data_IF_528512355576
#
_entry.id   IF_528512355576
#
_cell.length_a   1.000
_cell.length_b   1.000
_cell.length_c   1.000
_cell.angle_alpha   90.00
_cell.angle_beta   90.00
_cell.angle_gamma   90.00
#
_symmetry.space_group_name_H-M   'P 1'
#
loop_
_entity.id
_entity.type
_entity.pdbx_description
1 polymer ?
#
# COMPACT_ATOMS: atom_id res chain seq x y z
N UNK A 1 -5.80 8.53 9.96
CA UNK A 1 -6.36 6.85 10.06
C UNK A 1 -5.87 6.19 11.34
N UNK A 2 -4.07 6.63 11.80
CA UNK A 2 -3.91 6.04 13.17
C UNK A 2 -5.10 6.26 14.20
N UNK A 3 -6.02 6.87 14.20
CA UNK A 3 -6.47 7.88 15.23
C UNK A 3 -7.84 7.59 15.42
N UNK A 4 -8.69 6.42 13.97
CA UNK A 4 -10.03 6.41 13.33
C UNK A 4 -11.00 7.59 13.29
N UNK A 5 -10.49 8.84 12.83
CA UNK A 5 -11.12 10.01 12.78
C UNK A 5 -11.81 10.18 11.59
N UNK A 6 -12.00 9.55 10.57
CA UNK A 6 -11.95 9.35 9.48
C UNK A 6 -12.42 7.87 8.97
N UNK A 7 -13.73 8.04 8.29
CA UNK A 7 -14.23 6.90 7.62
C UNK A 7 -13.53 6.10 6.42
N UNK A 8 -12.98 5.00 6.62
CA UNK A 8 -12.08 4.28 5.85
C UNK A 8 -12.50 2.83 5.48
N UNK A 9 -12.88 2.76 4.30
CA UNK A 9 -13.17 1.50 3.88
C UNK A 9 -11.74 -0.15 4.50
N UNK A 10 -11.88 -0.20 5.92
CA UNK A 10 -11.09 -1.08 6.26
C UNK A 10 -10.69 -2.64 5.87
N UNK A 11 -10.37 -3.15 5.06
CA UNK A 11 -10.18 -4.31 4.37
C UNK A 11 -9.25 -5.27 5.11
N UNK A 12 -8.37 -4.62 5.80
CA UNK A 12 -7.73 -5.72 6.44
C UNK A 12 -6.86 -5.04 7.07
N UNK A 13 -6.82 -5.43 8.92
CA UNK A 13 -5.60 -4.70 10.24
C UNK A 13 -5.15 -6.60 10.76
N UNK A 14 -3.86 -6.09 10.83
CA UNK A 14 -3.35 -7.39 11.72
C UNK A 14 -2.16 -6.66 12.99
N UNK A 15 -1.40 -6.98 13.67
CA UNK A 15 -0.93 -6.38 15.02
C UNK A 15 -0.09 -5.14 14.34
N UNK A 16 0.80 -5.06 12.98
CA UNK A 16 1.33 -4.18 12.73
C UNK A 16 1.20 -3.18 11.48
N UNK A 17 0.43 -3.78 10.80
CA UNK A 17 -0.68 -3.33 9.37
C UNK A 17 -1.77 -2.92 8.91
N UNK A 18 -2.04 -2.57 8.58
CA UNK A 18 -3.86 -1.56 8.32
C UNK A 18 -3.59 -1.48 6.49
N UNK A 19 -4.93 -1.66 6.16
CA UNK A 19 -5.51 -1.93 4.75
C UNK A 19 -6.56 -1.61 4.21
N UNK A 20 -6.98 -0.67 4.05
CA UNK A 20 -7.28 0.17 3.32
C UNK A 20 -7.92 0.68 1.93
N UNK A 21 -8.89 0.73 1.29
CA UNK A 21 -9.51 1.39 -0.11
C UNK A 21 -8.95 2.65 -0.54
N UNK A 22 -8.02 3.23 -0.95
CA UNK A 22 -7.83 4.30 -1.94
C UNK A 22 -9.37 4.94 -1.96
N UNK A 23 -9.57 6.48 -1.61
CA UNK A 23 -10.25 7.25 -1.73
C UNK A 23 -10.53 8.08 -3.40
N UNK A 24 -9.35 7.75 -4.01
CA UNK A 24 -9.01 8.35 -5.59
C UNK A 24 -8.24 7.17 -5.65
N UNK A 25 -9.18 6.34 -6.43
CA UNK A 25 -8.28 5.14 -6.91
C UNK A 25 -8.03 4.98 -8.23
N UNK A 26 -7.04 4.35 -8.25
CA UNK A 26 -5.94 4.76 -9.74
C UNK A 26 -6.43 3.38 -10.80
N UNK A 27 -6.54 2.60 -10.13
CA UNK A 27 -7.46 1.10 -10.76
C UNK A 27 -8.24 0.48 -10.31
N UNK A 28 -8.90 -0.27 -10.72
CA UNK A 28 -10.74 -0.77 -10.08
C UNK A 28 -10.65 -1.49 -8.90
N UNK A 29 -9.17 -2.22 -8.73
CA UNK A 29 -8.45 -2.41 -7.40
C UNK A 29 -7.55 -1.25 -7.08
N UNK A 30 -7.36 -0.66 -5.87
CA UNK A 30 -6.35 0.55 -5.25
C UNK A 30 -6.59 0.44 -3.92
N UNK A 31 -5.93 -0.21 -3.31
CA UNK A 31 -5.12 -0.61 -1.87
C UNK A 31 -4.30 0.09 -1.21
N UNK A 32 -4.10 0.72 -0.29
CA UNK A 32 -3.39 1.06 0.31
C UNK A 32 -2.89 0.53 1.57
N UNK A 33 -1.80 -0.30 2.19
CA UNK A 33 -1.18 -0.55 3.01
C UNK A 33 -0.18 -0.29 3.45
N UNK A 34 -0.61 0.21 4.97
CA UNK A 34 0.33 1.23 5.88
C UNK A 34 0.87 0.47 7.28
N UNK A 35 2.04 0.70 7.44
CA UNK A 35 2.24 0.11 9.17
C UNK A 35 1.54 0.87 9.52
N UNK A 36 1.32 0.44 10.93
CA UNK A 36 0.97 0.99 12.17
C UNK A 36 1.89 2.17 13.04
N UNK A 37 3.11 1.92 13.06
CA UNK A 37 4.10 2.55 13.03
C UNK A 37 4.68 3.75 12.27
N UNK A 38 4.76 4.61 12.26
CA UNK A 38 4.78 5.88 11.17
C UNK A 38 6.55 6.20 11.28
N UNK A 39 6.34 6.15 9.67
CA UNK A 39 8.06 6.45 8.84
C UNK A 39 7.35 7.16 7.69
N UNK A 40 8.06 8.81 8.16
CA UNK A 40 7.49 9.40 6.79
C UNK A 40 7.74 9.22 5.26
N UNK A 41 8.80 8.45 5.13
CA UNK A 41 9.59 7.96 4.23
C UNK A 41 10.35 6.98 3.94
N UNK A 42 10.43 6.42 3.16
CA UNK A 42 11.17 4.82 2.49
C UNK A 42 12.82 5.05 3.46
N UNK A 43 13.14 6.05 3.47
CA UNK A 43 14.26 6.69 3.55
C UNK A 43 14.62 6.21 5.47
N UNK A 44 13.39 6.44 5.64
CA UNK A 44 13.28 6.53 7.39
C UNK A 44 13.29 4.44 8.13
N UNK A 45 13.29 3.74 7.16
CA UNK A 45 13.15 2.48 7.66
C UNK A 45 14.68 1.93 8.14
N UNK A 46 14.61 1.74 8.82
CA UNK A 46 16.38 1.10 9.43
C UNK A 46 16.38 -0.71 9.33
N UNK A 47 17.22 -0.93 10.00
CA UNK A 47 17.49 -2.59 9.67
C UNK A 47 17.07 -3.56 10.81
N UNK A 48 16.52 -3.27 11.51
CA UNK A 48 15.45 -4.06 12.41
C UNK A 48 13.67 -3.86 11.57
N UNK A 49 13.47 -2.68 11.05
CA UNK A 49 12.52 -2.88 10.27
C UNK A 49 12.16 -3.75 8.87
N UNK A 50 13.22 -4.46 8.43
CA UNK A 50 13.16 -5.16 7.16
C UNK A 50 12.24 -6.30 7.27
N UNK A 51 11.59 -6.67 8.47
CA UNK A 51 11.03 -7.56 8.95
C UNK A 51 9.24 -7.19 8.04
N UNK A 52 9.02 -5.94 8.74
CA UNK A 52 8.01 -4.67 8.65
C UNK A 52 7.38 -4.77 6.95
N UNK A 53 8.69 -4.42 6.64
CA UNK A 53 9.23 -4.00 4.89
C UNK A 53 8.56 -5.19 4.29
N UNK A 54 8.99 -6.16 4.82
CA UNK A 54 8.64 -7.80 4.00
C UNK A 54 7.39 -7.96 3.93
N UNK A 55 6.60 -7.87 5.28
CA UNK A 55 5.54 -8.35 5.85
C UNK A 55 4.32 -7.41 5.11
N UNK A 56 4.83 -5.52 4.82
CA UNK A 56 4.13 -5.33 3.04
C UNK A 56 3.99 -5.93 2.28
N UNK A 57 5.02 -6.31 1.83
CA UNK A 57 4.52 -6.92 0.61
C UNK A 57 4.11 -8.07 0.63
N UNK A 58 4.39 -8.84 1.30
CA UNK A 58 3.92 -10.34 1.66
C UNK A 58 2.27 -10.28 1.67
N UNK A 59 1.51 -9.18 2.31
CA UNK A 59 -0.28 -9.02 2.82
C UNK A 59 -0.19 -8.43 1.23
N UNK A 60 0.22 -7.16 0.84
CA UNK A 60 -0.17 -7.33 -0.27
C UNK A 60 -0.72 -8.01 -1.96
N UNK A 61 0.76 -9.27 -1.64
CA UNK A 61 0.27 -10.43 -2.51
C UNK A 61 -0.87 -10.96 -1.95
N UNK A 62 -0.84 -10.97 -0.64
CA UNK A 62 -2.41 -11.89 -0.01
C UNK A 62 -3.63 -11.41 -0.56
N UNK A 63 -3.68 -10.00 -0.30
CA UNK A 63 -4.97 -9.01 -0.88
C UNK A 63 -5.11 -9.14 -2.39
N UNK A 64 -4.47 -9.16 -2.79
CA UNK A 64 -4.27 -9.64 -4.51
C UNK A 64 -4.88 -10.69 -4.80
N UNK A 65 -4.62 -11.85 -3.84
CA UNK A 65 -6.01 -13.00 -4.31
C UNK A 65 -6.99 -12.80 -3.72
N UNK A 66 -7.11 -12.36 -2.77
CA UNK A 66 -8.26 -12.23 -1.94
C UNK A 66 -9.21 -11.24 -3.08
N UNK A 67 -8.94 -10.03 -3.66
CA UNK A 67 -9.41 -9.25 -4.49
C UNK A 67 -9.55 -9.81 -5.75
N UNK A 68 -9.09 -10.98 -6.00
CA UNK A 68 -9.23 -11.48 -7.76
C UNK A 68 -8.43 -10.79 -8.39
N UNK A 69 -6.81 -10.20 -8.08
CA UNK A 69 -6.44 -9.94 -9.53
C UNK A 69 -4.89 -10.54 -9.63
N UNK A 70 -4.45 -11.46 -9.00
CA UNK A 70 -3.55 -12.16 -8.64
C UNK A 70 -3.25 -12.92 -9.88
N UNK A 71 -4.05 -13.52 -11.04
CA UNK A 71 -3.93 -14.09 -11.75
C UNK A 71 -3.74 -13.23 -13.38
N UNK A 72 -4.18 -12.32 -13.26
CA UNK A 72 -4.20 -11.67 -14.63
C UNK A 72 -3.18 -10.53 -14.22
N UNK A 73 -2.81 -10.39 -12.93
CA UNK A 73 -1.69 -9.82 -12.50
C UNK A 73 -2.01 -7.90 -12.24
N UNK A 74 -1.11 -7.54 -11.08
CA UNK A 74 -1.51 -6.30 -10.44
C UNK A 74 -0.01 -5.78 -10.44
N UNK A 75 0.10 -4.32 -9.73
CA UNK A 75 1.11 -3.48 -9.96
C UNK A 75 1.19 -2.71 -8.01
N UNK A 76 2.34 -3.22 -7.98
CA UNK A 76 3.07 -2.63 -7.08
C UNK A 76 3.61 -1.08 -6.37
N UNK A 77 3.76 -0.69 -5.38
CA UNK A 77 4.52 0.89 -6.10
C UNK A 77 4.05 1.54 -4.13
N UNK A 78 5.75 2.39 -4.14
CA UNK A 78 6.04 2.39 -2.91
C UNK A 78 6.62 4.05 -3.66
N UNK A 79 6.11 5.64 -3.09
CA UNK A 79 6.87 6.67 -3.45
C UNK A 79 7.11 7.25 -2.82
N UNK A 80 8.33 7.78 -3.02
CA UNK A 80 9.89 8.28 -1.86
C UNK A 80 9.56 9.87 -2.28
N UNK A 81 9.57 10.87 -1.35
CA UNK A 81 9.42 11.60 -1.43
C UNK A 81 9.01 12.77 -2.70
N UNK A 82 9.13 14.17 -3.34
CA UNK A 82 8.87 14.63 -4.13
C UNK A 82 8.96 13.99 -5.65
N UNK A 83 9.37 13.74 -6.16
CA UNK A 83 10.25 13.17 -7.22
C UNK A 83 9.34 11.52 -7.64
N UNK A 84 9.53 11.12 -6.26
CA UNK A 84 8.28 9.77 -6.15
C UNK A 84 7.31 9.96 -6.54
N UNK A 85 6.28 11.09 -6.28
CA UNK A 85 5.28 10.97 -6.00
C UNK A 85 4.25 10.83 -5.03
N UNK A 86 5.59 11.31 -3.76
CA UNK A 86 4.65 11.08 -2.61
C UNK A 86 3.81 11.89 -1.82
N UNK A 87 2.65 12.50 -1.47
CA UNK A 87 1.61 13.59 -0.86
C UNK A 87 1.48 13.38 0.58
N UNK A 88 1.29 11.69 0.48
CA UNK A 88 1.34 11.92 2.50
C UNK A 88 2.67 11.40 2.87
N UNK A 89 2.73 12.08 3.55
CA UNK A 89 4.08 11.87 4.81
C UNK A 89 4.12 10.76 5.50
N UNK A 90 3.67 9.05 4.96
CA UNK A 90 3.50 8.19 6.17
C UNK A 90 3.76 6.67 5.05
N UNK A 91 4.46 6.00 5.17
CA UNK A 91 4.83 5.02 3.93
C UNK A 91 3.31 4.19 3.61
N UNK A 92 3.12 3.86 2.23
CA UNK A 92 2.35 3.17 1.92
C UNK A 92 2.69 2.57 0.75
N UNK A 93 1.85 1.13 0.97
CA UNK A 93 2.31 0.08 -0.11
C UNK A 93 0.59 0.46 -1.05
N UNK A 94 0.94 1.20 -2.19
CA UNK A 94 0.25 0.92 -3.33
C UNK A 94 -0.47 -0.15 -3.90
N UNK A 95 -1.57 -0.90 -3.73
CA UNK A 95 -1.61 -2.38 -4.40
C UNK A 95 -2.61 -2.00 -5.44
N UNK A 96 -2.28 -2.12 -6.71
CA UNK A 96 -3.19 -1.70 -8.20
C UNK A 96 -3.82 -2.69 -8.65
N UNK A 97 -4.73 -3.24 -9.14
CA UNK A 97 -5.34 -4.32 -10.02
C UNK A 97 -6.63 -4.15 -10.55
N UNK A 98 -7.18 -5.35 -11.74
CA UNK A 98 -8.39 -4.82 -11.89
C UNK A 98 -8.08 -4.23 -13.35
N UNK A 99 -7.24 -4.25 -13.97
CA UNK A 99 -6.87 -3.77 -15.15
C UNK A 99 -5.28 -3.79 -16.08
N UNK A 100 -4.84 -3.51 -17.26
CA UNK A 100 -3.70 -3.77 -17.62
C UNK A 100 -2.90 -2.41 -17.41
N UNK A 101 -2.22 -2.44 -17.31
CA UNK A 101 -1.13 -1.53 -17.17
C UNK A 101 0.04 -1.34 -17.96
N UNK A 102 0.19 0.17 -18.08
CA UNK A 102 1.04 0.45 -19.25
C UNK A 102 2.22 0.53 -18.60
N UNK A 103 3.34 0.58 -19.42
CA UNK A 103 4.73 0.74 -18.91
C UNK A 103 4.85 2.36 -20.05
N UNK A 104 5.69 3.26 -19.32
CA UNK A 104 6.51 3.91 -17.97
C UNK A 104 4.92 3.94 -17.04
N UNK A 105 5.62 3.54 -15.64
CA UNK A 105 4.52 3.23 -14.90
C UNK A 105 4.01 4.23 -14.09
N UNK A 106 3.53 5.74 -14.73
CA UNK A 106 4.06 6.56 -14.25
C UNK A 106 5.16 7.77 -14.97
#
# INVERSE_FOLDING_TARGET
>A
MAKKEISTDLIYENKNIVAFRDINPQAPVHILLIPKLHFSTLNDLMSNDKYLAGNLIYNAAKLAKREGVAEQGYRTVFNCNEWGGQTVYHIHLHLLGGRKFRWPPG
#
